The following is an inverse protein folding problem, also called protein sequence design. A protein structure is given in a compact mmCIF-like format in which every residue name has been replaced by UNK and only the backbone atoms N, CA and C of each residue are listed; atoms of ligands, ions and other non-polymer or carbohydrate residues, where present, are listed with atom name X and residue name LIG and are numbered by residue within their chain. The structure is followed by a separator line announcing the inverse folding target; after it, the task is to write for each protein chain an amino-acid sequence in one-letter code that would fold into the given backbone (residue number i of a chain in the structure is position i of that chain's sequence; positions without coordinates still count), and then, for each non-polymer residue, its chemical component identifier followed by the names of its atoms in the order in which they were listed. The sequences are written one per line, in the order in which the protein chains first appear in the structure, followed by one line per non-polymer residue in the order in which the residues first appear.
data_IF_932050326806
#
_entry.id   IF_932050326806
#
_cell.length_a   1.000
_cell.length_b   1.000
_cell.length_c   1.000
_cell.angle_alpha   90.00
_cell.angle_beta   90.00
_cell.angle_gamma   90.00
#
_symmetry.space_group_name_H-M   'P 1'
#
loop_
_entity.id
_entity.type
_entity.pdbx_description
1 polymer ?
#
# COMPACT_ATOMS: atom_id res chain seq x y z
N UNK A 1 -8.16 26.29 -54.57
CA UNK A 1 -8.10 26.28 -52.91
C UNK A 1 -8.06 24.56 -52.68
N UNK A 2 -6.91 23.90 -52.45
CA UNK A 2 -6.31 22.41 -52.20
C UNK A 2 -6.59 22.47 -50.61
N UNK A 3 -7.49 21.76 -50.38
CA UNK A 3 -7.92 21.34 -48.52
C UNK A 3 -6.81 20.15 -48.41
N UNK A 4 -6.19 20.78 -47.39
CA UNK A 4 -5.35 19.46 -46.81
C UNK A 4 -5.84 18.86 -45.75
N UNK A 5 -6.38 17.58 -46.12
CA UNK A 5 -7.15 16.85 -44.95
C UNK A 5 -5.71 16.04 -43.76
N UNK A 6 -5.53 16.75 -42.93
CA UNK A 6 -4.63 16.04 -41.66
C UNK A 6 -5.10 14.93 -41.08
N UNK A 7 -4.71 13.68 -41.34
CA UNK A 7 -5.44 12.40 -41.11
C UNK A 7 -4.37 12.08 -39.33
N UNK A 8 -4.71 12.75 -37.75
CA UNK A 8 -4.36 12.14 -36.64
C UNK A 8 -4.33 10.68 -36.84
N UNK A 9 -3.21 10.39 -37.29
CA UNK A 9 -3.19 8.49 -36.73
C UNK A 9 -3.10 8.62 -34.98
N UNK A 10 -3.96 8.22 -34.16
CA UNK A 10 -3.79 8.18 -33.08
C UNK A 10 -2.92 6.44 -32.55
N UNK A 11 -1.75 6.75 -32.40
CA UNK A 11 -0.67 5.83 -31.98
C UNK A 11 -1.59 4.88 -30.64
N UNK A 12 -2.09 3.63 -30.56
CA UNK A 12 -2.03 3.18 -28.99
C UNK A 12 -1.27 2.88 -28.51
N UNK A 13 -0.49 3.34 -27.81
CA UNK A 13 0.73 2.32 -26.87
C UNK A 13 0.21 1.08 -26.67
N UNK A 14 0.30 0.17 -26.96
CA UNK A 14 0.17 -0.59 -26.55
C UNK A 14 1.55 -1.23 -25.11
N UNK A 15 1.41 -1.20 -24.07
CA UNK A 15 1.93 -1.02 -22.75
C UNK A 15 2.10 -2.75 -22.99
N UNK A 16 3.69 -3.01 -23.47
CA UNK A 16 3.79 -4.65 -22.97
C UNK A 16 3.32 -5.31 -21.43
N UNK A 17 2.27 -6.19 -21.44
CA UNK A 17 1.70 -6.94 -20.73
C UNK A 17 3.37 -7.13 -19.52
N UNK A 18 4.09 -6.77 -18.35
CA UNK A 18 4.61 -7.51 -17.93
C UNK A 18 4.60 -9.02 -18.04
N UNK A 19 5.71 -9.71 -18.71
CA UNK A 19 5.57 -11.22 -18.15
C UNK A 19 5.76 -11.67 -16.51
N UNK A 20 4.73 -12.45 -16.61
CA UNK A 20 3.77 -12.77 -15.15
C UNK A 20 5.14 -13.18 -14.32
N UNK A 21 5.95 -12.31 -13.39
CA UNK A 21 6.82 -12.83 -12.59
C UNK A 21 6.21 -14.25 -11.97
N UNK A 22 7.11 -15.09 -11.88
CA UNK A 22 7.53 -16.66 -11.66
C UNK A 22 6.68 -16.62 -10.45
N UNK A 23 5.80 -17.44 -10.27
CA UNK A 23 4.42 -17.27 -9.09
C UNK A 23 4.19 -16.32 -8.05
N UNK A 24 3.95 -15.26 -8.98
CA UNK A 24 2.94 -14.10 -8.47
C UNK A 24 1.56 -14.09 -9.30
N UNK A 25 0.63 -14.09 -9.12
CA UNK A 25 -0.87 -13.31 -9.42
C UNK A 25 -1.21 -12.08 -9.19
N UNK A 26 -1.83 -11.80 -10.21
CA UNK A 26 -1.97 -10.10 -10.30
C UNK A 26 -3.76 -10.29 -9.75
N UNK A 27 -3.64 -9.67 -8.37
CA UNK A 27 -5.42 -9.64 -8.15
C UNK A 27 -5.62 -8.52 -8.84
N UNK A 28 -5.24 -7.31 -9.80
CA UNK A 28 -6.35 -6.10 -10.01
C UNK A 28 -5.59 -6.39 -11.73
N UNK A 29 -7.26 -6.10 -12.43
CA UNK A 29 -6.78 -6.34 -13.56
C UNK A 29 -6.65 -4.53 -14.30
N UNK A 30 -6.14 -3.82 -13.83
CA UNK A 30 -6.31 -2.41 -14.50
C UNK A 30 -7.30 -1.75 -14.79
N UNK A 31 -8.70 -2.39 -14.87
CA UNK A 31 -9.86 -2.00 -15.27
C UNK A 31 -10.73 -1.80 -14.84
N UNK A 32 -10.84 -2.79 -13.69
CA UNK A 32 -12.99 -2.77 -12.81
C UNK A 32 -12.02 -2.90 -11.11
N UNK A 33 -13.13 -3.00 -10.50
CA UNK A 33 -12.79 -2.55 -9.41
C UNK A 33 -13.04 -4.27 -8.68
N UNK A 34 -13.18 -5.50 -9.30
CA UNK A 34 -13.67 -6.67 -9.45
C UNK A 34 -13.01 -7.05 -8.47
N UNK A 35 -13.04 -8.27 -7.72
CA UNK A 35 -12.61 -8.79 -6.51
C UNK A 35 -11.83 -7.67 -5.72
N UNK A 36 -12.44 -6.42 -5.09
CA UNK A 36 -12.21 -5.57 -4.51
C UNK A 36 -13.60 -4.83 -4.02
N UNK A 37 -13.44 -4.50 -2.44
CA UNK A 37 -15.03 -3.79 -1.82
C UNK A 37 -14.37 -2.87 -1.49
N UNK A 38 -14.85 -1.36 -1.67
CA UNK A 38 -14.77 -0.28 -0.89
C UNK A 38 -15.98 0.23 -1.27
N UNK A 39 -15.90 1.55 -0.41
CA UNK A 39 -17.25 2.50 -0.56
C UNK A 39 -17.40 3.29 -2.29
N UNK A 40 -17.60 3.50 -3.06
CA UNK A 40 -18.19 3.92 -4.40
C UNK A 40 -17.88 5.02 -4.37
N UNK A 41 -17.98 5.80 -3.08
CA UNK A 41 -17.70 7.51 -3.26
C UNK A 41 -16.55 7.79 -3.48
N UNK A 42 -15.88 7.09 -3.24
CA UNK A 42 -14.58 7.21 -2.68
C UNK A 42 -13.43 6.32 -3.43
N UNK A 43 -13.91 5.30 -3.93
CA UNK A 43 -13.13 4.36 -4.91
C UNK A 43 -13.52 4.46 -6.30
N UNK A 44 -12.50 4.41 -7.21
CA UNK A 44 -12.53 4.28 -8.78
C UNK A 44 -11.82 3.40 -9.37
N UNK A 45 -11.82 3.79 -10.60
CA UNK A 45 -10.54 3.21 -11.59
C UNK A 45 -10.12 4.30 -12.31
N UNK A 46 -9.18 5.06 -12.33
CA UNK A 46 -8.42 5.96 -13.30
C UNK A 46 -7.20 5.76 -13.95
N UNK A 47 -6.95 6.06 -15.36
CA UNK A 47 -5.49 5.78 -15.58
C UNK A 47 -4.84 4.35 -15.62
N UNK A 48 -5.64 3.31 -15.25
CA UNK A 48 -4.98 2.13 -15.00
C UNK A 48 -4.94 1.21 -13.81
N UNK A 49 -5.46 2.14 -12.91
CA UNK A 49 -4.98 2.46 -11.52
C UNK A 49 -6.34 2.55 -10.55
N UNK A 50 -6.06 1.67 -9.33
CA UNK A 50 -7.24 1.64 -8.75
C UNK A 50 -7.21 3.30 -7.74
N UNK A 51 -8.33 3.94 -7.90
CA UNK A 51 -8.01 5.22 -7.24
C UNK A 51 -9.04 5.97 -5.70
N UNK A 52 -8.08 5.82 -4.79
CA UNK A 52 -8.83 6.73 -3.68
C UNK A 52 -8.82 7.68 -3.70
N UNK A 53 -9.92 8.52 -3.53
CA UNK A 53 -9.95 10.10 -3.47
C UNK A 53 -11.25 10.54 -2.65
N UNK A 54 -10.23 11.82 -1.74
CA UNK A 54 -11.57 12.77 -0.82
C UNK A 54 -11.61 13.86 -1.56
N UNK A 55 -12.80 14.86 -1.11
CA UNK A 55 -12.41 15.93 -1.56
C UNK A 55 -13.25 16.71 -0.30
N UNK A 56 -13.13 18.50 -0.98
CA UNK A 56 -13.70 18.94 0.33
C UNK A 56 -15.15 18.97 1.01
N UNK A 57 -16.26 18.23 -0.28
CA UNK A 57 -17.48 18.48 -0.46
C UNK A 57 -17.67 16.76 -0.22
N UNK A 58 -16.57 15.50 -0.03
CA UNK A 58 -16.92 14.12 0.49
C UNK A 58 -15.66 14.01 0.87
N UNK A 59 -15.66 14.66 2.52
CA UNK A 59 -14.62 13.87 3.16
C UNK A 59 -14.75 12.34 3.81
N UNK A 60 -13.92 11.93 4.46
CA UNK A 60 -14.22 10.22 5.03
C UNK A 60 -14.19 11.03 6.91
N UNK A 61 -15.03 10.71 7.03
CA UNK A 61 -15.25 10.37 8.61
C UNK A 61 -14.40 9.94 9.57
N UNK A 62 -13.69 9.10 8.78
CA UNK A 62 -12.59 8.31 9.36
C UNK A 62 -11.61 7.39 8.38
N UNK A 63 -10.50 6.91 8.70
CA UNK A 63 -9.86 5.64 7.84
C UNK A 63 -10.56 5.31 7.33
N UNK A 64 -11.08 4.91 6.00
CA UNK A 64 -11.73 3.76 5.30
C UNK A 64 -10.85 3.07 4.03
N UNK A 65 -10.89 1.94 3.72
CA UNK A 65 -10.12 1.13 3.30
C UNK A 65 -11.29 0.10 1.88
N UNK A 66 -10.36 -0.10 0.73
CA UNK A 66 -10.78 -1.06 -0.09
C UNK A 66 -10.56 -1.99 0.15
N UNK A 67 -11.14 -3.21 0.49
CA UNK A 67 -10.62 -5.00 1.00
C UNK A 67 -10.69 -5.69 -0.45
N UNK A 68 -9.24 -6.43 -0.60
CA UNK A 68 -9.11 -7.32 -1.50
C UNK A 68 -10.37 -8.34 -1.03
N UNK A 69 -11.58 -8.86 -1.87
CA UNK A 69 -11.71 -10.13 -2.15
C UNK A 69 -11.71 -11.95 -1.83
N UNK A 70 -9.91 -11.92 -2.20
CA UNK A 70 -9.30 -13.00 -2.87
C UNK A 70 -9.18 -13.84 -1.33
N UNK A 71 -9.81 -13.55 -0.41
CA UNK A 71 -9.43 -14.25 0.68
C UNK A 71 -8.17 -13.85 1.90
N UNK A 72 -7.93 -14.61 2.54
CA UNK A 72 -6.71 -14.60 3.37
C UNK A 72 -5.29 -14.72 2.82
N UNK A 73 -4.28 -13.79 3.24
CA UNK A 73 -2.69 -14.09 3.53
C UNK A 73 -1.94 -14.70 4.58
N UNK A 74 -1.25 -15.31 4.33
CA UNK A 74 -0.40 -16.05 5.29
C UNK A 74 1.01 -15.36 5.50
N UNK A 75 1.71 -16.37 4.88
CA UNK A 75 3.23 -16.34 4.02
C UNK A 75 3.24 -15.46 2.68
N UNK A 76 3.87 -14.68 2.54
CA UNK A 76 3.56 -13.97 0.78
C UNK A 76 4.68 -12.87 0.75
N UNK A 77 4.57 -12.59 -0.37
CA UNK A 77 5.35 -11.12 -0.99
C UNK A 77 4.20 -10.62 -1.83
N UNK A 78 3.94 -9.21 -1.63
CA UNK A 78 3.17 -8.69 -2.03
C UNK A 78 3.55 -7.58 -2.57
N UNK A 79 3.33 -6.70 -3.60
CA UNK A 79 4.21 -6.05 -4.78
C UNK A 79 3.28 -5.46 -5.48
N UNK A 80 3.26 -4.25 -5.56
CA UNK A 80 2.79 -3.14 -5.76
C UNK A 80 3.06 -1.75 -6.31
N UNK A 81 2.22 -1.09 -7.62
CA UNK A 81 3.02 1.00 -7.30
C UNK A 81 2.20 1.49 -6.61
N UNK A 82 2.45 2.39 -6.54
CA UNK A 82 1.57 3.63 -5.67
C UNK A 82 2.21 5.24 -6.18
N UNK A 83 0.90 5.83 -6.00
CA UNK A 83 1.75 7.44 -6.36
C UNK A 83 0.57 7.92 -5.48
N UNK A 84 0.93 9.17 -4.94
CA UNK A 84 -0.01 10.76 -4.43
C UNK A 84 0.13 11.50 -5.66
N UNK A 85 -1.29 12.04 -6.04
CA UNK A 85 -1.52 13.02 -6.63
C UNK A 85 -1.43 14.37 -6.36
N UNK A 86 -1.84 14.69 -4.82
CA UNK A 86 -2.13 15.40 -4.29
C UNK A 86 -1.22 15.51 -3.19
N UNK A 87 -0.47 17.24 -2.63
CA UNK A 87 0.37 17.30 -2.05
C UNK A 87 0.58 16.69 -0.63
N UNK A 88 -0.81 16.52 -0.32
CA UNK A 88 -0.94 16.26 1.44
C UNK A 88 -1.37 14.72 1.13
N UNK A 89 -1.80 14.03 2.26
CA UNK A 89 -2.43 12.90 2.18
C UNK A 89 -1.39 11.90 2.93
N UNK A 90 -2.31 10.77 3.80
CA UNK A 90 -2.06 9.52 4.19
C UNK A 90 -2.46 8.53 3.29
N UNK A 91 -1.93 6.93 3.17
CA UNK A 91 -2.38 5.92 2.67
C UNK A 91 -1.61 4.63 3.44
N UNK A 92 -1.79 3.08 3.44
CA UNK A 92 -1.16 2.38 3.60
C UNK A 92 -1.81 1.16 2.70
N UNK A 93 -0.98 0.19 2.76
CA UNK A 93 -1.13 -1.53 2.71
C UNK A 93 -1.58 -2.23 4.01
N UNK A 94 -2.76 -2.58 4.27
CA UNK A 94 -3.23 -3.26 4.91
C UNK A 94 -2.63 -5.02 5.23
N UNK A 95 -1.87 -5.47 5.90
CA UNK A 95 -1.93 -6.99 5.25
C UNK A 95 -2.23 -7.97 6.61
N UNK A 96 -2.55 -9.09 6.83
CA UNK A 96 -2.78 -9.93 7.85
C UNK A 96 -4.02 -9.24 8.76
N UNK A 97 -4.81 -8.66 8.10
CA UNK A 97 -5.30 -7.91 8.91
C UNK A 97 -7.33 -8.11 9.14
N UNK A 98 -7.92 -7.82 10.15
CA UNK A 98 -8.86 -8.15 10.32
C UNK A 98 -9.90 -7.34 9.64
N UNK A 99 -11.22 -7.61 9.37
CA UNK A 99 -11.83 -7.08 8.83
C UNK A 99 -13.36 -6.65 9.99
N UNK A 100 -13.47 -5.31 10.30
CA UNK A 100 -14.10 -5.23 11.45
C UNK A 100 -15.69 -4.49 10.70
N UNK A 101 -16.05 -4.81 9.67
CA UNK A 101 -16.91 -4.15 9.00
C UNK A 101 -17.07 -2.50 8.75
N UNK A 102 -18.23 -2.52 7.21
CA UNK A 102 -17.95 -1.20 7.19
C UNK A 102 -16.93 -0.12 6.32
N UNK A 103 -15.96 -1.04 5.95
CA UNK A 103 -14.29 -0.48 5.39
C UNK A 103 -14.11 -0.25 6.50
N UNK A 104 -13.77 -0.67 7.40
CA UNK A 104 -13.25 -0.48 8.56
C UNK A 104 -12.13 -1.90 8.70
N UNK A 105 -10.70 -2.12 9.08
CA UNK A 105 -9.82 -2.62 9.18
C UNK A 105 -8.84 -2.90 10.76
N UNK A 106 -8.43 -3.58 11.12
CA UNK A 106 -7.29 -3.58 11.79
C UNK A 106 -6.20 -4.85 11.81
N UNK A 107 -4.70 -4.31 11.96
CA UNK A 107 -3.82 -4.85 11.42
C UNK A 107 -2.60 -4.01 11.27
N UNK A 108 -1.40 -5.02 10.36
CA UNK A 108 -0.60 -4.45 10.09
C UNK A 108 -0.75 -3.53 8.75
N UNK A 109 -0.36 -2.69 9.08
CA UNK A 109 0.47 -1.84 7.92
C UNK A 109 1.61 -1.40 7.46
N UNK A 110 1.78 -1.60 6.08
CA UNK A 110 3.18 -0.89 5.47
C UNK A 110 2.59 0.73 4.70
N UNK A 111 2.96 1.40 5.76
CA UNK A 111 2.62 2.86 5.94
C UNK A 111 3.24 3.59 4.77
N UNK A 112 2.74 4.96 3.98
CA UNK A 112 3.01 5.77 2.75
C UNK A 112 2.97 6.96 2.94
N UNK A 113 3.22 8.24 2.48
CA UNK A 113 2.51 9.56 2.41
C UNK A 113 2.69 10.37 1.32
N UNK A 114 2.20 11.56 0.99
CA UNK A 114 3.09 12.63 0.31
C UNK A 114 3.77 13.30 1.48
N UNK A 115 3.94 13.13 2.35
CA UNK A 115 4.80 13.85 3.48
C UNK A 115 6.31 13.19 3.31
N UNK A 116 7.00 13.23 4.34
CA UNK A 116 8.04 12.71 4.78
C UNK A 116 8.65 12.00 5.82
N UNK A 117 7.62 11.84 7.00
CA UNK A 117 7.33 11.28 7.70
C UNK A 117 6.95 9.96 8.21
N UNK A 118 6.16 8.66 7.68
CA UNK A 118 5.69 7.94 7.74
C UNK A 118 5.96 7.18 6.41
N UNK A 119 6.21 7.21 5.54
CA UNK A 119 6.08 6.20 4.25
C UNK A 119 7.64 5.40 4.52
N UNK A 120 7.48 4.27 4.37
CA UNK A 120 8.45 3.15 5.08
C UNK A 120 8.07 2.63 6.02
N UNK A 121 7.28 3.12 6.74
CA UNK A 121 7.16 2.23 8.35
C UNK A 121 6.03 1.40 8.43
N UNK A 122 6.46 0.29 9.42
CA UNK A 122 4.93 -0.69 9.96
C UNK A 122 4.17 -0.21 11.22
N UNK A 123 3.40 0.17 11.23
CA UNK A 123 2.62 0.67 11.76
C UNK A 123 0.96 -0.76 12.07
N UNK A 124 0.31 -0.31 13.39
CA UNK A 124 -0.74 -1.40 13.53
C UNK A 124 -1.66 -0.44 13.53
N UNK A 125 -2.58 -0.42 12.52
CA UNK A 125 -3.87 -0.15 12.34
C UNK A 125 -4.71 -0.43 13.11
N UNK A 126 -5.59 0.58 14.40
CA UNK A 126 -6.41 0.07 15.55
C UNK A 126 -6.15 -1.33 16.21
N UNK A 127 -4.57 -1.66 16.63
CA UNK A 127 -4.40 -2.24 17.47
C UNK A 127 -3.49 -2.23 18.74
N UNK A 128 -4.24 -0.60 19.17
CA UNK A 128 -3.44 0.30 20.00
C UNK A 128 -2.09 0.39 20.23
N UNK A 129 -1.23 -0.22 19.19
CA UNK A 129 0.23 -0.63 19.21
C UNK A 129 1.26 0.33 18.87
N UNK A 130 0.41 1.58 17.57
CA UNK A 130 0.94 2.57 16.92
C UNK A 130 2.20 2.10 15.95
N UNK A 131 3.29 2.78 16.12
CA UNK A 131 4.15 2.48 15.01
C UNK A 131 4.78 1.12 15.93
N UNK A 132 4.69 0.12 14.98
CA UNK A 132 5.91 -1.16 15.01
C UNK A 132 7.36 -0.92 14.97
N UNK A 133 7.32 -0.85 13.94
CA UNK A 133 8.94 -0.52 13.80
C UNK A 133 9.34 0.87 12.93
N UNK A 134 9.68 1.99 13.15
CA UNK A 134 10.28 2.93 12.23
C UNK A 134 10.77 3.13 10.55
N UNK A 135 11.41 3.77 9.82
CA UNK A 135 12.27 3.57 9.01
C UNK A 135 13.36 3.49 9.31
N UNK A 136 14.33 2.82 8.43
CA UNK A 136 15.22 2.48 8.77
C UNK A 136 15.78 1.68 10.26
N UNK A 137 14.53 1.28 10.75
CA UNK A 137 14.72 0.00 12.01
C UNK A 137 14.44 -1.17 11.36
N UNK A 138 15.02 -2.03 12.31
CA UNK A 138 14.67 -3.43 12.98
C UNK A 138 13.85 -3.50 13.79
N UNK A 139 13.16 -4.06 14.35
CA UNK A 139 12.50 -3.68 15.72
C UNK A 139 12.04 -5.74 16.30
N UNK A 140 11.95 -5.87 16.97
CA UNK A 140 12.17 -7.12 17.66
C UNK A 140 10.71 -6.56 18.93
N UNK A 141 8.80 -7.30 18.79
CA UNK A 141 8.09 -6.82 19.19
C UNK A 141 7.97 -7.80 20.11
N UNK A 142 7.55 -7.35 21.50
CA UNK A 142 6.95 -8.17 22.67
C UNK A 142 5.54 -8.06 22.62
N UNK A 143 4.92 -8.11 23.97
CA UNK A 143 3.24 -8.18 23.79
C UNK A 143 2.80 -6.29 24.15
N UNK A 144 1.71 -6.01 23.99
CA UNK A 144 1.19 -4.50 23.46
C UNK A 144 2.18 -3.79 22.64
N UNK A 145 3.19 -3.27 23.02
CA UNK A 145 3.74 -1.63 22.89
C UNK A 145 4.85 -2.04 23.35
N UNK A 146 5.52 -3.27 23.90
CA UNK A 146 6.69 -3.59 23.94
C UNK A 146 7.96 -3.93 23.14
N UNK A 147 8.77 -3.27 23.27
CA UNK A 147 9.76 -3.37 21.86
C UNK A 147 10.99 -4.16 22.43
N UNK A 148 11.38 -4.98 22.14
CA UNK A 148 12.19 -5.88 22.69
C UNK A 148 13.76 -5.50 22.44
N UNK A 149 14.00 -5.79 21.23
CA UNK A 149 15.02 -5.03 20.29
C UNK A 149 14.65 -4.39 19.65
N UNK A 150 15.34 -2.55 19.37
CA UNK A 150 15.68 -2.33 17.70
C UNK A 150 17.06 -1.60 17.57
N UNK A 151 17.37 -2.38 16.07
CA UNK A 151 18.29 -2.38 15.88
C UNK A 151 18.32 -1.07 14.50
N UNK A 152 18.90 -0.08 14.28
CA UNK A 152 19.02 0.94 13.57
C UNK A 152 20.27 0.21 11.99
N UNK A 153 19.65 0.45 10.61
CA UNK A 153 20.46 -0.28 9.59
C UNK A 153 20.30 0.92 8.81
N UNK A 154 19.78 1.97 8.75
CA UNK A 154 19.75 3.22 8.21
C UNK A 154 19.46 4.54 8.57
N UNK A 155 19.98 5.90 8.36
CA UNK A 155 19.37 6.76 8.37
C UNK A 155 17.85 7.30 7.56
N UNK A 156 16.99 7.62 8.73
CA UNK A 156 15.35 7.69 8.03
C UNK A 156 15.49 9.03 7.21
N UNK A 157 16.12 10.09 7.37
CA UNK A 157 16.46 11.19 6.13
C UNK A 157 17.13 10.66 4.44
N UNK A 158 18.32 9.91 5.02
CA UNK A 158 18.63 9.26 4.05
C UNK A 158 17.81 8.08 2.68
N UNK A 159 17.06 7.13 3.70
CA UNK A 159 15.98 5.94 3.19
C UNK A 159 15.11 6.85 2.59
N UNK A 160 14.43 8.29 3.11
CA UNK A 160 13.45 9.02 2.71
C UNK A 160 13.70 9.43 1.30
N UNK A 161 15.02 10.18 0.75
CA UNK A 161 15.41 10.53 -0.19
C UNK A 161 15.50 9.30 -1.43
N UNK A 162 15.07 8.20 -1.14
CA UNK A 162 15.18 7.12 -2.01
C UNK A 162 13.30 6.93 -2.49
N UNK A 163 12.73 7.75 -1.62
CA UNK A 163 11.02 7.78 -2.48
C UNK A 163 10.92 8.88 -3.28
N UNK A 164 10.04 8.78 -3.99
CA UNK A 164 9.65 9.48 -5.32
C UNK A 164 8.41 10.58 -4.95
N UNK A 165 8.63 11.49 -5.26
CA UNK A 165 7.43 12.77 -4.95
C UNK A 165 6.11 12.54 -5.41
N UNK A 166 5.33 13.18 -5.56
CA UNK A 166 3.66 13.71 -6.36
C UNK A 166 3.81 13.62 -7.72
N UNK A 167 3.01 12.59 -8.25
CA UNK A 167 2.79 12.24 -9.04
C UNK A 167 3.67 11.26 -9.84
N UNK A 168 4.39 10.56 -8.96
CA UNK A 168 5.94 9.68 -9.34
C UNK A 168 5.06 8.05 -8.62
N UNK A 169 5.45 7.17 -9.26
CA UNK A 169 5.25 5.85 -9.03
C UNK A 169 6.66 5.35 -8.23
N UNK A 170 5.98 5.05 -7.33
CA UNK A 170 6.85 4.05 -6.02
C UNK A 170 6.68 2.40 -6.09
N UNK A 171 7.04 1.72 -6.05
CA UNK A 171 7.10 0.37 -5.75
C UNK A 171 7.22 -0.28 -4.31
N UNK A 172 6.20 -0.40 -4.14
CA UNK A 172 6.24 -1.08 -2.19
C UNK A 172 6.18 -2.68 -2.60
N UNK A 173 6.60 -3.51 -1.73
CA UNK A 173 7.30 -4.89 -1.74
C UNK A 173 7.02 -5.10 -0.01
N UNK A 174 6.00 -5.57 -0.08
CA UNK A 174 6.00 -6.06 1.60
C UNK A 174 5.99 -8.13 1.36
N UNK A 175 6.84 -8.30 2.46
CA UNK A 175 7.20 -9.64 2.65
C UNK A 175 6.74 -9.90 3.67
N UNK A 176 5.89 -10.88 4.11
CA UNK A 176 5.70 -11.16 5.55
C UNK A 176 5.91 -12.97 5.52
N UNK A 177 6.88 -13.52 6.44
CA UNK A 177 6.73 -15.17 6.58
C UNK A 177 6.86 -15.33 8.02
N UNK A 178 6.09 -15.92 8.62
CA UNK A 178 5.95 -16.51 9.83
C UNK A 178 5.68 -15.00 10.85
N UNK A 179 6.46 -14.84 12.09
CA UNK A 179 6.18 -13.50 12.72
C UNK A 179 6.85 -12.61 12.36
N UNK A 180 7.65 -12.52 10.45
CA UNK A 180 8.79 -11.66 10.12
C UNK A 180 8.64 -10.45 9.34
N UNK A 181 8.49 -8.84 9.07
CA UNK A 181 7.85 -8.85 8.04
C UNK A 181 9.10 -7.49 7.65
N UNK A 182 9.13 -7.27 6.34
CA UNK A 182 10.02 -6.51 5.70
C UNK A 182 9.24 -5.59 5.01
N UNK A 183 9.45 -4.49 4.73
CA UNK A 183 9.35 -3.07 3.73
C UNK A 183 9.67 -3.11 3.14
N UNK A 184 10.01 -2.79 1.68
CA UNK A 184 10.51 -1.74 0.25
C UNK A 184 9.97 -1.19 -0.20
N UNK A 185 10.47 -0.49 -0.31
CA UNK A 185 10.23 1.00 -1.62
C UNK A 185 11.26 1.16 -2.28
N UNK A 186 10.79 1.26 -3.55
CA UNK A 186 12.15 0.89 -4.93
C UNK A 186 13.23 0.36 -4.45
N UNK A 187 12.66 -0.80 -3.97
CA UNK A 187 14.16 -2.40 -3.93
C UNK A 187 14.97 -1.38 -2.34
N UNK A 188 14.25 -0.64 -1.73
CA UNK A 188 15.12 -0.32 -0.44
C UNK A 188 14.49 -0.90 0.54
N UNK A 189 15.23 -1.51 1.75
CA UNK A 189 14.48 -1.62 2.51
C UNK A 189 14.29 -0.39 3.60
N UNK A 190 13.08 -0.30 3.93
CA UNK A 190 12.96 0.55 4.96
C UNK A 190 12.21 0.06 6.19
N UNK A 191 12.05 -0.45 6.46
CA UNK A 191 11.62 -1.05 7.96
C UNK A 191 11.94 -2.71 7.93
N UNK A 192 12.21 -3.33 8.99
CA UNK A 192 11.86 -4.57 9.55
C UNK A 192 11.17 -4.76 10.57
N UNK A 193 10.46 -6.04 10.70
CA UNK A 193 9.43 -6.58 12.14
C UNK A 193 9.70 -7.64 12.23
N UNK A 194 10.12 -8.22 13.58
CA UNK A 194 9.59 -9.40 14.17
C UNK A 194 8.76 -9.50 15.22
N UNK A 195 7.95 -9.89 15.40
CA UNK A 195 6.43 -9.82 16.39
C UNK A 195 6.64 -11.11 16.95
N UNK A 196 7.03 -11.12 18.22
CA UNK A 196 7.02 -12.63 19.39
C UNK A 196 5.63 -11.91 20.05
N UNK A 197 4.89 -11.26 20.22
CA UNK A 197 4.22 -10.56 21.34
C UNK A 197 2.83 -11.37 20.92
N UNK A 198 2.16 -11.70 22.31
CA UNK A 198 0.52 -12.58 22.04
C UNK A 198 -0.27 -12.11 21.09
N UNK A 199 -0.68 -10.43 20.32
CA UNK A 199 -1.04 -9.90 19.46
C UNK A 199 -0.42 -10.60 17.86
N UNK A 200 0.60 -10.62 18.12
CA UNK A 200 0.87 -11.28 16.40
C UNK A 200 -0.14 -11.77 15.59
N UNK A 201 0.03 -11.73 14.52
CA UNK A 201 -0.69 -12.10 13.43
C UNK A 201 -0.48 -13.02 12.16
N UNK A 202 -0.65 -14.23 12.17
CA UNK A 202 0.23 -14.70 10.78
C UNK A 202 -0.26 -14.80 9.52
N UNK A 203 -1.90 -14.37 9.56
CA UNK A 203 -3.09 -14.68 8.56
C UNK A 203 -4.22 -13.58 8.60
N UNK A 204 -4.77 -13.02 7.42
CA UNK A 204 -5.50 -11.90 7.42
C UNK A 204 -5.94 -11.35 5.94
N UNK A 205 -6.49 -10.56 5.86
CA UNK A 205 -6.70 -9.79 4.52
C UNK A 205 -5.87 -9.21 4.25
N UNK A 206 -5.97 -8.45 2.86
CA UNK A 206 -5.30 -7.84 2.45
C UNK A 206 -6.27 -6.16 1.98
N UNK A 207 -5.58 -4.80 2.59
CA UNK A 207 -6.35 -3.79 1.74
C UNK A 207 -5.68 -2.21 1.44
N UNK A 208 -6.28 -1.77 0.54
CA UNK A 208 -5.11 -0.44 0.70
C UNK A 208 -6.67 0.81 1.50
N UNK A 209 -5.80 1.68 1.58
CA UNK A 209 -6.19 3.01 3.15
C UNK A 209 -6.57 3.91 1.95
N UNK A 210 -7.66 4.72 2.14
CA UNK A 210 -7.79 5.66 1.91
C UNK A 210 -7.59 6.61 3.24
N UNK A 211 -6.96 7.48 3.94
CA UNK A 211 -6.68 7.98 5.17
C UNK A 211 -7.87 9.19 5.47
N UNK A 212 -8.42 9.75 6.57
CA UNK A 212 -8.69 10.74 7.38
C UNK A 212 -8.10 12.08 7.39
N UNK A 213 -8.47 13.25 6.88
CA UNK A 213 -7.83 14.33 6.74
C UNK A 213 -8.07 15.06 5.49
N UNK A 214 -6.99 15.79 5.18
CA UNK A 214 -6.81 16.84 4.21
C UNK A 214 -7.52 16.06 2.45
N UNK A 215 -8.03 16.84 1.85
CA UNK A 215 -8.55 16.03 0.66
C UNK A 215 -7.00 15.45 -0.29
N UNK A 216 -7.69 14.22 -0.36
CA UNK A 216 -6.27 13.64 -1.10
C UNK A 216 -6.56 13.01 -2.37
N UNK A 217 -5.88 12.38 -3.16
CA UNK A 217 -5.89 11.54 -4.00
C UNK A 217 -4.38 10.53 -4.29
N UNK A 218 -4.55 9.34 -4.18
CA UNK A 218 -3.99 8.03 -4.39
C UNK A 218 -4.40 7.19 -5.18
N UNK A 219 -2.96 6.55 -5.79
CA UNK A 219 -3.52 5.79 -6.92
C UNK A 219 -2.31 4.30 -6.66
N UNK A 220 -3.19 3.16 -7.19
CA UNK A 220 -2.57 1.73 -7.16
C UNK A 220 -2.61 1.19 -8.30
N UNK A 221 -1.46 0.21 -8.72
CA UNK A 221 -1.56 -0.33 -9.67
C UNK A 221 -0.43 -1.49 -9.60
N UNK A 222 -0.41 -2.51 -10.97
CA UNK A 222 0.27 -3.57 -10.61
C UNK A 222 0.34 -4.33 -9.62
N UNK A 223 -0.56 -4.52 -9.26
CA UNK A 223 -1.04 -5.16 -7.71
C UNK A 223 -0.61 -6.87 -7.67
N UNK A 224 -0.06 -7.23 -7.41
CA UNK A 224 0.64 -8.54 -7.74
C UNK A 224 0.90 -9.32 -5.60
N UNK A 225 0.13 -10.74 -5.73
CA UNK A 225 1.07 -11.22 -5.05
C UNK A 225 1.29 -13.01 -5.16
N UNK A 226 2.49 -13.44 -4.28
CA UNK A 226 2.69 -14.41 -4.56
C UNK A 226 2.40 -14.86 -2.45
N UNK A 227 1.79 -15.85 -3.29
CA UNK A 227 2.13 -17.21 -2.02
C UNK A 227 3.37 -17.61 -1.52
N UNK A 228 3.43 -17.68 -0.32
CA UNK A 228 5.06 -18.37 0.08
C UNK A 228 4.67 -19.47 0.64
N UNK A 229 5.84 -20.90 0.24
CA UNK A 229 5.69 -22.33 1.12
C UNK A 229 6.27 -22.37 1.97
#
# INVERSE_FOLDING_TARGET
MKKIIITFLAAALVLPALAAEKGFESIFDGKTLKGWNGKKQFWSVRDGAITGETKPDNPTKGNTFIIWKGGKVSDFVLIFEYRFLSDKGNSGCQYRSENLGNHVVKGYQGDFEAGTRYSGINYGEKTGRGILSDRGKKTVLGDGKTKKKVETFGDSKELQKKIKGKGEWNTMNITAKGNHMIHKINDVVMSETIDEGKEAVTEGILALQLHAGPPMTVQFRNIRVKHLK
#
